data_IF_161605888309
#
_entry.id   IF_161605888309
#
_cell.length_a   1.000
_cell.length_b   1.000
_cell.length_c   1.000
_cell.angle_alpha   90.00
_cell.angle_beta   90.00
_cell.angle_gamma   90.00
#
_symmetry.space_group_name_H-M   'P 1'
#
loop_
_entity.id
_entity.type
_entity.pdbx_description
1 polymer ?
#
# COMPACT_ATOMS: atom_id res chain seq x y z
N UNK A 1 34.13 5.77 19.13
CA UNK A 1 32.08 6.06 19.13
C UNK A 1 31.39 6.51 18.16
N UNK A 2 30.19 6.02 17.86
CA UNK A 2 29.72 5.89 17.32
C UNK A 2 29.47 7.41 16.98
N UNK A 3 29.51 8.16 15.55
CA UNK A 3 28.32 9.46 15.84
C UNK A 3 26.78 9.48 14.93
N UNK A 4 26.59 10.05 16.06
CA UNK A 4 24.92 9.92 15.99
C UNK A 4 24.23 10.02 14.81
N UNK A 5 25.13 10.64 13.45
CA UNK A 5 24.80 10.45 12.30
C UNK A 5 24.58 9.03 11.61
N UNK A 6 25.91 8.63 12.19
CA UNK A 6 26.11 7.13 11.13
C UNK A 6 25.04 6.33 11.83
N UNK A 7 24.75 6.39 13.01
CA UNK A 7 23.25 5.84 13.91
C UNK A 7 21.94 5.85 13.61
N UNK A 8 21.74 7.41 13.10
CA UNK A 8 20.70 7.88 12.93
C UNK A 8 20.60 7.24 10.53
N UNK A 9 21.69 7.71 10.06
CA UNK A 9 21.56 6.63 8.78
C UNK A 9 21.41 5.17 8.66
N UNK A 10 21.87 4.58 9.39
CA UNK A 10 21.51 3.31 10.14
C UNK A 10 20.05 2.64 9.55
N UNK A 11 19.26 4.00 10.39
CA UNK A 11 18.00 3.68 11.17
C UNK A 11 16.99 4.25 10.43
N UNK A 12 17.01 5.10 9.03
CA UNK A 12 16.71 5.47 8.31
C UNK A 12 16.02 4.45 7.13
N UNK A 13 16.91 3.46 7.11
CA UNK A 13 16.74 1.96 6.03
C UNK A 13 16.07 1.12 6.84
N UNK A 14 15.73 0.99 8.00
CA UNK A 14 15.28 0.26 8.94
C UNK A 14 13.37 0.50 9.41
N UNK A 15 13.23 1.57 8.89
CA UNK A 15 11.83 1.77 8.40
C UNK A 15 11.37 0.83 7.35
N UNK A 16 10.55 0.29 8.21
CA UNK A 16 10.07 -1.50 7.19
C UNK A 16 8.93 -0.71 6.56
N UNK A 17 9.49 -0.20 5.06
CA UNK A 17 8.41 0.62 4.70
C UNK A 17 7.56 -0.34 3.68
N UNK A 18 7.79 -1.69 3.57
CA UNK A 18 6.92 -2.07 3.04
C UNK A 18 5.12 -2.88 4.07
N UNK A 19 5.47 -2.66 4.75
CA UNK A 19 4.36 -2.65 6.32
C UNK A 19 3.67 -1.41 6.22
N UNK A 20 4.32 -0.25 6.30
CA UNK A 20 3.91 0.86 6.02
C UNK A 20 2.96 1.23 4.94
N UNK A 21 3.69 0.68 3.82
CA UNK A 21 2.86 1.10 2.64
C UNK A 21 1.13 0.06 2.36
N UNK A 22 1.49 -1.15 2.97
CA UNK A 22 0.34 -1.74 2.84
C UNK A 22 -0.63 -1.20 4.03
N UNK A 23 -0.29 -0.60 5.05
CA UNK A 23 -1.08 -0.25 6.09
C UNK A 23 -1.64 1.10 5.44
N UNK A 24 -0.89 1.90 4.74
CA UNK A 24 -1.55 3.37 3.72
C UNK A 24 -2.90 2.37 2.60
N UNK A 25 -3.12 1.83 2.04
CA UNK A 25 -3.07 1.07 1.38
C UNK A 25 -4.78 0.66 2.04
N UNK A 26 -4.41 -0.12 3.06
CA UNK A 26 -5.63 -0.88 4.01
C UNK A 26 -6.41 0.90 4.16
N UNK A 27 -5.89 1.63 4.97
CA UNK A 27 -6.49 3.10 4.97
C UNK A 27 -7.43 3.67 4.07
N UNK A 28 -6.48 3.20 2.86
CA UNK A 28 -7.16 4.09 1.64
C UNK A 28 -8.60 3.26 1.07
N UNK A 29 -8.68 1.55 1.34
CA UNK A 29 -9.75 0.98 1.14
C UNK A 29 -11.19 0.66 1.91
N UNK A 30 -10.53 0.91 3.37
CA UNK A 30 -11.73 1.13 4.60
C UNK A 30 -12.04 2.85 4.26
N UNK A 31 -11.64 4.02 3.96
CA UNK A 31 -12.15 5.07 3.36
C UNK A 31 -13.32 4.86 1.64
N UNK A 32 -12.80 4.05 1.64
CA UNK A 32 -13.75 3.30 0.47
C UNK A 32 -14.67 2.25 0.69
N UNK A 33 -15.12 2.10 1.95
CA UNK A 33 -16.08 1.17 2.60
C UNK A 33 -15.20 -0.42 1.67
N UNK A 34 -14.39 -1.16 1.72
CA UNK A 34 -13.90 -2.09 0.76
C UNK A 34 -12.95 -2.40 2.35
N UNK A 35 -13.98 -3.58 3.23
CA UNK A 35 -12.90 -4.52 3.79
C UNK A 35 -11.83 -5.31 3.09
N UNK A 36 -10.40 -4.96 3.60
CA UNK A 36 -9.27 -5.58 3.14
C UNK A 36 -8.41 -5.61 4.32
N UNK A 37 -7.95 -6.88 4.63
CA UNK A 37 -6.85 -6.77 5.58
C UNK A 37 -5.26 -7.18 5.19
N UNK A 38 -4.36 -6.44 5.62
CA UNK A 38 -3.18 -6.60 5.20
C UNK A 38 -2.59 -7.49 5.07
N UNK A 39 -2.72 -9.07 5.77
CA UNK A 39 -2.80 -9.94 4.94
C UNK A 39 -3.12 -10.54 3.66
N UNK A 40 -4.07 -9.87 3.24
CA UNK A 40 -4.78 -9.92 1.94
C UNK A 40 -3.79 -9.17 0.70
N UNK A 41 -3.58 -8.16 1.39
CA UNK A 41 -2.19 -7.32 0.19
C UNK A 41 -0.95 -7.82 -0.08
N UNK A 42 -0.59 -8.03 -1.54
CA UNK A 42 0.82 -7.67 -1.76
C UNK A 42 1.14 -6.88 -2.83
N UNK A 43 2.11 -6.41 -2.25
CA UNK A 43 2.63 -5.21 -3.40
C UNK A 43 3.68 -6.06 -4.22
N UNK A 44 3.92 -6.22 -5.95
CA UNK A 44 4.89 -6.73 -6.22
C UNK A 44 5.49 -6.08 -7.44
N UNK A 45 6.37 -5.05 -7.96
CA UNK A 45 7.30 -4.08 -8.44
C UNK A 45 5.94 -2.80 -8.51
N UNK A 46 5.25 -2.92 -9.29
CA UNK A 46 3.98 -1.62 -9.50
C UNK A 46 2.34 -2.24 -9.49
N UNK A 47 2.46 -3.60 -9.39
CA UNK A 47 0.83 -4.18 -9.08
C UNK A 47 0.91 -4.06 -7.63
N UNK A 48 -0.15 -3.89 -7.07
CA UNK A 48 -1.05 -4.38 -6.50
C UNK A 48 -2.03 -5.20 -6.14
N UNK A 49 -1.43 -6.66 -5.72
CA UNK A 49 -2.27 -8.28 -5.40
C UNK A 49 -3.20 -7.96 -4.76
N UNK A 50 -4.15 -8.21 -4.53
CA UNK A 50 -5.35 -8.03 -3.38
C UNK A 50 -6.17 -9.31 -3.44
N UNK A 51 -6.16 -10.57 -2.75
CA UNK A 51 -6.35 -11.79 -2.27
C UNK A 51 -8.10 -11.73 -1.59
N UNK A 52 -8.86 -11.56 -1.94
CA UNK A 52 -10.20 -10.97 -1.63
C UNK A 52 -11.53 -12.46 -2.15
N UNK A 53 -12.36 -12.24 -1.23
CA UNK A 53 -13.51 -12.95 -2.23
C UNK A 53 -13.92 -12.36 -3.47
N UNK A 54 -14.88 -13.11 -4.26
CA UNK A 54 -16.02 -12.81 -5.59
C UNK A 54 -16.28 -11.27 -5.21
N UNK A 55 -17.30 -11.35 -4.28
CA UNK A 55 -17.96 -10.33 -3.72
C UNK A 55 -17.20 -9.22 -3.86
N UNK A 56 -16.14 -9.01 -2.87
CA UNK A 56 -15.63 -7.77 -2.80
C UNK A 56 -14.73 -7.38 -4.21
N UNK A 57 -14.21 -8.18 -4.67
CA UNK A 57 -13.11 -8.05 -6.18
C UNK A 57 -14.31 -7.29 -7.32
N UNK A 58 -15.51 -7.46 -7.68
CA UNK A 58 -16.61 -6.72 -8.14
C UNK A 58 -16.74 -5.49 -7.64
N UNK A 59 -16.67 -5.14 -6.71
CA UNK A 59 -16.36 -3.69 -5.83
C UNK A 59 -15.73 -2.95 -5.65
N UNK A 60 -14.21 -3.99 -6.12
CA UNK A 60 -12.76 -3.25 -5.80
C UNK A 60 -12.89 -2.97 -7.59
N UNK A 61 -13.43 -3.95 -8.53
CA UNK A 61 -13.44 -3.59 -10.09
C UNK A 61 -13.92 -2.16 -10.08
N UNK A 62 -14.96 -1.65 -9.68
CA UNK A 62 -15.78 -0.63 -9.68
C UNK A 62 -15.16 0.34 -9.57
N UNK A 63 -14.59 0.36 -8.20
CA UNK A 63 -14.23 1.49 -7.52
C UNK A 63 -12.25 1.55 -7.67
N UNK A 64 -11.69 1.33 -9.01
CA UNK A 64 -10.45 0.84 -9.10
C UNK A 64 -10.23 2.16 -9.56
N UNK A 65 -10.69 2.53 -10.32
CA UNK A 65 -9.99 3.99 -10.77
C UNK A 65 -9.88 5.16 -9.93
N UNK A 66 -11.05 5.05 -9.06
CA UNK A 66 -10.87 6.25 -7.90
C UNK A 66 -9.63 5.96 -6.51
N UNK A 67 -9.16 4.65 -6.24
CA UNK A 67 -8.58 4.11 -5.37
C UNK A 67 -7.39 4.04 -5.97
N UNK A 68 -7.17 3.90 -7.49
CA UNK A 68 -5.64 3.91 -8.04
C UNK A 68 -5.18 5.55 -8.26
N UNK A 69 -6.24 6.66 -8.31
CA UNK A 69 -6.12 8.19 -8.30
C UNK A 69 -5.75 8.33 -6.59
N UNK A 70 -6.20 8.20 -5.59
CA UNK A 70 -6.25 8.45 -4.05
C UNK A 70 -4.64 7.89 -3.79
N UNK A 71 -4.35 6.51 -4.54
CA UNK A 71 -2.77 5.96 -4.53
C UNK A 71 -1.44 6.69 -5.26
N UNK A 72 -1.75 7.33 -6.19
CA UNK A 72 -0.77 7.71 -7.19
C UNK A 72 -0.81 9.36 -6.35
N UNK A 73 -1.74 9.68 -5.55
CA UNK A 73 -1.56 11.12 -5.00
C UNK A 73 -0.27 10.99 -3.41
N UNK A 74 -0.28 9.80 -3.03
CA UNK A 74 0.31 9.93 -2.20
C UNK A 74 1.93 9.29 -2.53
N UNK A 75 2.89 10.23 -2.26
CA UNK A 75 4.41 9.92 -3.30
C UNK A 75 5.14 8.68 -2.49
N UNK A 76 5.13 7.74 -1.40
CA UNK A 76 5.55 6.50 -0.97
C UNK A 76 4.77 5.61 -2.25
N UNK A 77 3.24 5.84 -2.41
CA UNK A 77 2.99 4.44 -3.11
C UNK A 77 2.81 4.99 -5.03
N UNK A 78 3.73 6.20 -5.11
CA UNK A 78 3.10 6.77 -6.67
C UNK A 78 3.69 5.79 -7.87
N UNK A 79 4.43 4.79 -7.67
CA UNK A 79 4.67 3.38 -8.19
C UNK A 79 3.69 2.45 -8.56
N UNK A 80 2.32 2.66 -7.47
CA UNK A 80 1.85 1.46 -8.15
C UNK A 80 0.68 1.84 -9.18
N UNK A 81 0.67 1.48 -10.06
CA UNK A 81 -0.29 2.12 -11.88
C UNK A 81 -1.36 0.77 -11.76
N UNK A 82 -0.97 -0.07 -11.53
CA UNK A 82 -2.23 -1.23 -11.09
C UNK A 82 -2.54 -2.07 -10.13
N UNK A 83 -3.88 -2.88 -9.98
CA UNK A 83 -4.61 -3.32 -9.03
C UNK A 83 -5.14 -4.66 -9.75
N UNK A 84 -4.99 -5.96 -9.10
CA UNK A 84 -5.26 -7.33 -9.45
C UNK A 84 -6.12 -8.19 -8.30
#
# INVERSE_FOLDING_TARGET
MLQLNQLLERFKNLANTEKVKKQLIVEIFERNKIPININQISISKNTLFIKTQPIIKTELLLKKEIILNEISKIKSLATVSNIQ
#
